data_IF_935117161645
#
_entry.id   IF_935117161645
#
_cell.length_a   1.000
_cell.length_b   1.000
_cell.length_c   1.000
_cell.angle_alpha   90.00
_cell.angle_beta   90.00
_cell.angle_gamma   90.00
#
_symmetry.space_group_name_H-M   'P 1'
#
loop_
_entity.id
_entity.type
_entity.pdbx_description
1 polymer ?
#
# COMPACT_ATOMS: atom_id res chain seq x y z
N UNK A 1 -11.33 28.95 -5.58
CA UNK A 1 -11.86 27.72 -6.01
C UNK A 1 -11.12 26.72 -5.87
N UNK A 2 -11.76 25.74 -5.93
CA UNK A 2 -10.89 24.24 -4.98
C UNK A 2 -10.38 23.50 -6.90
N UNK A 3 -9.25 23.12 -7.35
CA UNK A 3 -8.99 22.59 -8.20
C UNK A 3 -9.64 21.55 -8.51
N UNK A 4 -10.02 20.41 -9.62
CA UNK A 4 -10.40 19.27 -9.63
C UNK A 4 -9.53 18.21 -9.36
N UNK A 5 -10.24 17.67 -8.86
CA UNK A 5 -9.03 16.13 -8.51
C UNK A 5 -8.61 15.54 -9.30
N UNK A 6 -7.41 14.61 -8.93
CA UNK A 6 -6.57 13.90 -9.88
C UNK A 6 -7.22 12.80 -10.70
N UNK A 7 -7.71 12.42 -11.52
CA UNK A 7 -8.52 11.52 -11.94
C UNK A 7 -10.10 11.40 -12.41
N UNK A 8 -10.51 13.25 -11.81
CA UNK A 8 -12.18 13.71 -11.76
C UNK A 8 -12.85 14.02 -11.02
N UNK A 9 -12.80 12.47 -10.02
CA UNK A 9 -13.17 12.24 -9.03
C UNK A 9 -12.50 12.20 -7.34
N UNK A 10 -12.70 12.56 -6.43
CA UNK A 10 -12.00 12.04 -5.22
C UNK A 10 -12.56 11.09 -4.72
N UNK A 11 -11.27 10.67 -4.39
CA UNK A 11 -11.82 8.71 -3.91
C UNK A 11 -11.70 8.74 -2.55
N UNK A 12 -12.58 9.59 -1.75
CA UNK A 12 -12.79 9.25 -0.35
C UNK A 12 -13.39 8.02 0.48
N UNK A 13 -12.64 7.30 0.94
CA UNK A 13 -12.66 5.95 1.07
C UNK A 13 -13.82 5.69 2.66
N UNK A 14 -12.76 6.71 3.46
CA UNK A 14 -13.01 6.90 4.52
C UNK A 14 -15.00 7.31 4.62
N UNK A 15 -15.16 8.28 3.96
CA UNK A 15 -16.39 9.24 3.80
C UNK A 15 -17.13 8.22 2.71
N UNK A 16 -17.10 7.53 2.15
CA UNK A 16 -17.85 6.43 1.25
C UNK A 16 -18.03 4.88 2.34
N UNK A 17 -17.38 4.05 3.28
CA UNK A 17 -17.43 3.59 4.01
C UNK A 17 -17.77 3.78 5.59
N UNK A 18 -18.03 5.18 5.89
CA UNK A 18 -18.40 5.58 7.16
C UNK A 18 -19.58 4.45 7.92
N UNK A 19 -20.98 4.14 6.79
CA UNK A 19 -22.23 3.83 7.32
C UNK A 19 -21.75 2.39 7.59
N UNK A 20 -20.99 1.92 6.87
CA UNK A 20 -20.80 0.44 7.07
C UNK A 20 -19.66 0.08 8.07
N UNK A 21 -18.82 1.20 8.76
CA UNK A 21 -17.42 0.77 9.70
C UNK A 21 -17.73 0.18 10.24
N UNK A 22 -18.89 -0.05 11.36
CA UNK A 22 -18.85 -1.23 12.32
C UNK A 22 -19.32 -1.93 12.10
N UNK A 23 -19.62 -2.51 10.96
CA UNK A 23 -19.35 -3.85 10.30
C UNK A 23 -18.04 -4.77 9.67
N UNK A 24 -17.30 -3.55 8.74
CA UNK A 24 -16.11 -4.10 8.69
C UNK A 24 -15.13 -4.28 10.09
N UNK A 25 -15.60 -3.27 10.65
CA UNK A 25 -14.90 -3.52 12.73
C UNK A 25 -14.73 -4.85 12.56
N UNK A 26 -16.30 -5.11 13.00
CA UNK A 26 -16.45 -6.74 13.67
C UNK A 26 -16.34 -8.06 12.63
N UNK A 27 -15.99 -7.22 11.19
CA UNK A 27 -15.30 -8.23 10.08
C UNK A 27 -13.91 -8.51 10.54
N UNK A 28 -13.06 -7.51 10.67
CA UNK A 28 -11.89 -7.66 10.98
C UNK A 28 -11.65 -7.98 11.75
N UNK A 29 -12.33 -8.35 12.82
CA UNK A 29 -12.02 -9.57 14.32
C UNK A 29 -11.70 -10.96 13.63
N UNK A 30 -12.30 -11.10 12.40
CA UNK A 30 -12.12 -12.51 12.27
C UNK A 30 -11.34 -12.56 11.45
N UNK A 31 -10.63 -11.72 10.47
CA UNK A 31 -10.05 -12.30 9.57
C UNK A 31 -8.64 -12.21 9.83
N UNK A 32 -7.64 -12.79 8.40
CA UNK A 32 -6.14 -12.84 9.03
C UNK A 32 -5.78 -11.92 8.90
N UNK A 33 -4.82 -11.11 9.99
CA UNK A 33 -4.57 -9.62 9.65
C UNK A 33 -2.67 -9.31 9.17
N UNK A 34 -2.20 -8.32 8.82
CA UNK A 34 -1.33 -8.09 8.48
C UNK A 34 -0.94 -6.78 8.86
N UNK A 35 0.41 -6.57 9.70
CA UNK A 35 0.99 -5.72 10.45
C UNK A 35 1.51 -4.64 9.66
N UNK A 36 1.29 -3.45 9.27
CA UNK A 36 1.80 -2.42 8.43
C UNK A 36 3.22 -1.86 8.44
N UNK A 37 3.99 -1.46 7.59
CA UNK A 37 5.29 -0.83 7.80
C UNK A 37 4.66 0.70 7.90
N UNK A 38 5.95 1.56 8.98
CA UNK A 38 5.66 2.72 8.52
C UNK A 38 5.01 3.71 7.37
N UNK A 39 5.35 3.03 6.09
CA UNK A 39 5.42 3.60 4.56
C UNK A 39 4.45 3.08 4.30
N UNK A 40 4.06 1.35 4.44
CA UNK A 40 2.43 1.24 3.83
C UNK A 40 1.57 1.89 4.34
N UNK A 41 1.73 2.23 5.98
CA UNK A 41 0.35 3.04 6.54
C UNK A 41 0.79 4.35 5.97
N UNK A 42 1.40 5.15 5.66
CA UNK A 42 1.53 6.58 5.21
C UNK A 42 0.77 6.29 4.10
N UNK A 43 1.10 5.59 3.03
CA UNK A 43 0.50 5.14 1.62
C UNK A 43 -1.25 4.60 2.07
N UNK A 44 -1.34 3.90 2.96
CA UNK A 44 -2.63 3.42 2.78
C UNK A 44 -3.73 5.11 3.58
N UNK A 45 -3.13 5.70 4.49
CA UNK A 45 -3.83 7.04 4.77
C UNK A 45 -3.84 8.10 3.67
N UNK A 46 -3.02 7.87 2.87
CA UNK A 46 -3.21 8.75 1.45
C UNK A 46 -3.95 8.39 0.32
N UNK A 47 -4.61 6.77 0.55
CA UNK A 47 -5.63 5.96 -0.56
C UNK A 47 -6.75 6.29 0.61
N UNK A 48 -6.90 6.32 1.76
CA UNK A 48 -7.98 6.42 2.28
C UNK A 48 -8.75 7.70 2.18
N UNK A 49 -7.74 8.65 2.29
CA UNK A 49 -8.75 10.26 2.24
C UNK A 49 -8.79 10.80 0.76
N UNK A 50 -7.98 9.84 -0.07
CA UNK A 50 -8.16 10.05 -1.67
C UNK A 50 -6.74 11.23 -2.37
N UNK A 51 -6.04 10.78 -1.05
CA UNK A 51 -4.73 11.88 -1.52
C UNK A 51 -4.32 11.43 -3.08
N UNK A 52 -4.30 10.14 -3.01
CA UNK A 52 -3.74 9.14 -4.18
C UNK A 52 -5.15 8.67 -5.27
N UNK A 53 -6.12 9.68 -5.11
CA UNK A 53 -7.22 9.59 -6.12
C UNK A 53 -6.56 9.67 -8.01
N UNK A 54 -6.60 8.91 -8.48
CA UNK A 54 -7.83 7.62 -8.91
C UNK A 54 -8.11 6.41 -8.25
N UNK A 55 -6.66 6.22 -7.41
CA UNK A 55 -6.64 4.78 -6.87
C UNK A 55 -7.26 4.55 -5.72
N UNK A 56 -8.00 3.80 -5.77
CA UNK A 56 -8.92 3.37 -4.54
C UNK A 56 -8.06 1.91 -3.40
N UNK A 57 -7.24 1.62 -3.95
CA UNK A 57 -6.46 0.61 -3.13
C UNK A 57 -4.84 0.34 -3.56
N UNK A 58 -4.54 -0.37 -2.90
CA UNK A 58 -2.89 -0.96 -3.45
C UNK A 58 -2.94 -1.17 -5.29
N UNK A 59 -1.77 -0.79 -6.02
CA UNK A 59 -1.81 -1.25 -7.48
C UNK A 59 -1.94 -2.93 -7.52
N UNK A 60 -2.75 -3.22 -8.68
CA UNK A 60 -2.37 -4.71 -8.89
C UNK A 60 -1.31 -4.62 -9.87
N UNK A 61 -0.84 -6.14 -10.28
CA UNK A 61 0.28 -6.55 -11.52
C UNK A 61 0.13 -5.46 -12.82
N UNK A 62 -0.87 -5.29 -13.18
CA UNK A 62 -1.54 -4.41 -14.28
C UNK A 62 -1.32 -2.80 -14.07
N UNK A 63 -1.74 -2.68 -13.43
CA UNK A 63 -1.21 -1.08 -12.93
C UNK A 63 -0.22 -1.01 -12.74
N UNK A 64 0.89 -1.12 -11.71
CA UNK A 64 2.31 -1.58 -11.72
C UNK A 64 2.57 -1.55 -12.66
N UNK A 65 2.94 -2.74 -13.32
CA UNK A 65 3.39 -2.64 -14.83
C UNK A 65 3.18 -1.79 -15.59
N UNK A 66 1.99 -0.98 -15.71
CA UNK A 66 1.51 0.33 -16.52
C UNK A 66 2.45 1.28 -16.16
N UNK A 67 2.63 1.76 -15.15
CA UNK A 67 3.23 2.44 -14.02
C UNK A 67 4.79 2.36 -14.77
N UNK A 68 5.46 1.36 -13.74
CA UNK A 68 6.85 1.18 -14.22
C UNK A 68 7.11 1.24 -15.61
N UNK A 69 6.60 0.53 -16.65
CA UNK A 69 6.49 0.82 -18.06
C UNK A 69 6.34 2.64 -18.63
N UNK A 70 5.67 2.95 -18.31
CA UNK A 70 5.16 4.39 -18.96
C UNK A 70 4.91 5.49 -18.00
N UNK A 71 4.89 5.07 -16.87
CA UNK A 71 4.27 6.31 -16.00
C UNK A 71 2.57 6.78 -15.60
N UNK A 72 2.04 5.81 -16.40
CA UNK A 72 0.64 6.15 -16.41
C UNK A 72 -0.49 4.50 -15.73
N UNK A 73 -1.44 4.60 -15.18
CA UNK A 73 -2.39 3.67 -14.93
C UNK A 73 -2.23 3.04 -16.31
N UNK A 74 -3.46 1.92 -16.10
CA UNK A 74 -4.39 1.11 -17.18
C UNK A 74 -5.43 1.73 -17.62
N UNK A 75 -5.97 2.60 -17.05
CA UNK A 75 -7.24 3.59 -17.15
C UNK A 75 -6.38 4.74 -18.09
N UNK A 76 -5.24 5.50 -18.32
CA UNK A 76 -4.27 5.81 -18.60
C UNK A 76 -4.50 7.11 -18.03
N UNK A 77 -4.50 7.58 -16.61
CA UNK A 77 -4.53 8.78 -15.66
C UNK A 77 -2.45 8.72 -15.56
N UNK A 78 -2.38 9.45 -15.36
CA UNK A 78 -0.77 9.68 -15.21
C UNK A 78 -0.75 9.64 -13.49
N UNK A 79 0.19 8.78 -13.29
CA UNK A 79 0.51 8.31 -11.92
C UNK A 79 2.15 7.65 -11.60
N UNK A 80 3.08 8.68 -11.03
CA UNK A 80 4.38 7.78 -12.17
C UNK A 80 4.87 7.39 -10.76
N UNK A 81 4.29 6.74 -9.80
CA UNK A 81 4.96 6.48 -8.56
C UNK A 81 4.17 4.93 -8.11
N UNK A 82 5.22 4.07 -8.56
CA UNK A 82 4.26 2.78 -7.91
C UNK A 82 3.59 2.88 -6.08
N UNK A 83 2.34 2.44 -6.16
CA UNK A 83 2.05 2.19 -4.70
C UNK A 83 1.47 0.76 -4.31
N UNK A 84 2.29 0.14 -3.76
CA UNK A 84 2.26 -1.99 -3.78
C UNK A 84 2.32 -2.08 -1.89
N UNK A 85 1.69 -2.86 -1.95
CA UNK A 85 1.28 -3.67 -0.33
C UNK A 85 2.29 -4.56 -0.39
N UNK A 86 3.63 -4.52 -0.60
CA UNK A 86 4.56 -6.08 -0.09
C UNK A 86 4.46 -6.86 1.13
N UNK A 87 4.36 -8.08 0.68
CA UNK A 87 4.26 -8.73 1.57
C UNK A 87 5.22 -9.97 1.63
N UNK A 88 5.90 -10.58 2.90
CA UNK A 88 6.35 -11.73 2.72
C UNK A 88 6.21 -12.76 2.49
N UNK A 89 7.03 -13.70 1.48
CA UNK A 89 6.65 -14.76 1.14
C UNK A 89 6.17 -16.05 2.35
N UNK A 90 6.60 -15.89 3.66
CA UNK A 90 6.44 -16.57 4.93
C UNK A 90 4.72 -16.30 5.63
N UNK A 91 4.68 -14.35 5.72
CA UNK A 91 3.01 -14.17 5.76
C UNK A 91 1.86 -14.88 4.74
N UNK A 92 2.01 -14.83 3.70
CA UNK A 92 1.65 -15.00 2.35
C UNK A 92 0.94 -16.87 2.75
N UNK A 93 1.98 -17.67 3.12
CA UNK A 93 1.96 -18.95 3.44
C UNK A 93 1.40 -19.12 4.78
N UNK A 94 1.67 -18.95 5.82
CA UNK A 94 1.29 -18.62 7.08
C UNK A 94 0.01 -18.44 7.22
N UNK A 95 -0.57 -17.04 6.34
CA UNK A 95 -1.68 -16.54 6.33
C UNK A 95 -2.78 -17.22 5.56
N UNK A 96 -2.55 -18.22 4.78
CA UNK A 96 -3.38 -18.72 3.28
C UNK A 96 -3.18 -17.72 2.41
N UNK A 97 -3.18 -16.93 2.26
CA UNK A 97 -3.34 -15.52 1.37
C UNK A 97 -3.80 -16.48 0.07
N UNK A 98 -4.35 -16.12 -1.06
CA UNK A 98 -5.21 -15.80 -1.91
C UNK A 98 -5.74 -15.10 -2.37
N UNK A 99 -5.82 -14.82 -3.91
CA UNK A 99 -6.84 -14.07 -4.58
C UNK A 99 -8.47 -14.33 -4.10
N UNK A 100 -9.36 -13.31 -4.18
CA UNK A 100 -10.51 -13.20 -3.53
C UNK A 100 -10.54 -13.47 -1.41
N UNK A 101 -9.59 -13.92 -1.31
CA UNK A 101 -9.75 -13.42 0.14
C UNK A 101 -9.19 -12.18 0.82
N UNK A 102 -9.79 -11.91 2.30
CA UNK A 102 -10.02 -10.55 2.60
C UNK A 102 -9.31 -10.46 3.89
N UNK A 103 -8.43 -9.53 4.19
CA UNK A 103 -6.90 -9.41 5.00
C UNK A 103 -7.34 -8.25 5.89
N UNK A 104 -7.37 -8.29 6.89
CA UNK A 104 -7.01 -7.06 8.00
C UNK A 104 -5.75 -5.79 7.67
N UNK A 105 -5.87 -4.99 7.79
CA UNK A 105 -4.45 -3.95 7.71
C UNK A 105 -4.60 -3.43 9.19
N UNK A 106 -3.41 -3.52 9.88
CA UNK A 106 -3.11 -3.19 11.04
C UNK A 106 -2.17 -2.32 11.75
N UNK A 107 -2.70 -0.93 12.19
CA UNK A 107 -1.53 -0.26 12.79
C UNK A 107 -0.37 -0.76 13.75
N UNK A 108 0.97 -0.71 13.37
CA UNK A 108 2.28 -1.26 13.85
C UNK A 108 2.24 -0.56 15.58
N UNK A 109 1.63 0.21 15.72
CA UNK A 109 1.54 1.09 17.20
C UNK A 109 0.30 0.80 17.99
N UNK A 110 -0.57 0.79 17.51
CA UNK A 110 -2.11 0.56 18.12
C UNK A 110 -2.87 -0.90 17.98
N UNK A 111 -2.26 -1.71 17.45
CA UNK A 111 -3.32 -3.05 17.17
C UNK A 111 -4.60 -3.22 16.53
N UNK A 112 -4.86 -1.83 16.08
CA UNK A 112 -6.28 -2.10 16.06
C UNK A 112 -6.36 -1.97 14.59
N UNK A 113 -7.43 -2.49 13.57
CA UNK A 113 -7.99 -2.86 12.55
C UNK A 113 -7.74 -1.53 11.93
N UNK A 114 -7.19 -1.00 11.05
CA UNK A 114 -7.55 0.34 10.05
C UNK A 114 -8.34 0.29 8.93
N UNK A 115 -8.03 -1.00 7.93
CA UNK A 115 -8.73 -1.36 6.68
C UNK A 115 -8.65 -2.71 6.53
N UNK A 116 -9.58 -3.14 5.56
CA UNK A 116 -9.71 -4.55 5.54
C UNK A 116 -9.21 -4.24 3.78
N UNK A 117 -8.08 -5.18 2.86
CA UNK A 117 -7.91 -4.86 1.87
C UNK A 117 -8.32 -6.72 1.14
N UNK A 118 -9.05 -6.59 0.22
CA UNK A 118 -9.72 -7.94 -0.82
C UNK A 118 -8.81 -8.09 -1.75
N UNK A 119 -8.05 -9.25 -1.32
CA UNK A 119 -6.84 -9.52 -2.69
C UNK A 119 -7.00 -10.14 -3.60
N UNK A 120 -6.98 -9.29 -4.52
CA UNK A 120 -6.84 -9.56 -5.89
C UNK A 120 -6.04 -10.78 -6.69
N UNK A 121 -4.62 -9.67 -7.15
CA UNK A 121 -3.30 -10.52 -7.33
C UNK A 121 -2.55 -10.88 -6.28
N UNK A 122 -1.86 -11.49 -6.42
CA UNK A 122 -0.80 -11.49 -5.44
C UNK A 122 0.76 -11.65 -6.49
N UNK A 123 1.10 -10.81 -6.88
CA UNK A 123 2.61 -10.77 -8.33
C UNK A 123 4.16 -10.80 -7.66
N UNK A 124 4.86 -10.97 -8.23
CA UNK A 124 6.10 -10.60 -8.23
C UNK A 124 7.60 -9.50 -9.06
N UNK A 125 6.70 -7.98 -7.99
CA UNK A 125 7.67 -7.32 -9.26
C UNK A 125 9.36 -7.13 -9.22
N UNK A 126 9.22 -6.20 -10.38
CA UNK A 126 10.75 -6.39 -10.55
C UNK A 126 11.59 -5.12 -10.54
N UNK A 127 11.69 -4.76 -9.21
CA UNK A 127 12.44 -3.60 -8.59
C UNK A 127 13.38 -3.63 -9.20
N UNK A 128 14.47 -4.31 -10.10
CA UNK A 128 15.55 -3.66 -10.77
C UNK A 128 15.39 -2.78 -11.66
N UNK A 129 14.00 -3.20 -12.81
CA UNK A 129 13.25 -2.51 -13.54
C UNK A 129 12.72 -1.24 -12.95
N UNK A 130 12.18 -1.26 -12.16
CA UNK A 130 11.46 -0.06 -11.05
C UNK A 130 12.28 1.01 -10.67
N UNK A 131 13.39 0.54 -9.87
CA UNK A 131 14.64 1.53 -9.77
C UNK A 131 15.20 2.49 -10.65
N UNK A 132 15.51 1.55 -12.07
CA UNK A 132 16.04 2.52 -13.28
C UNK A 132 14.80 3.17 -13.89
N UNK A 133 13.65 2.34 -14.10
CA UNK A 133 12.28 3.53 -14.89
C UNK A 133 11.72 4.49 -13.99
N UNK A 134 11.63 3.85 -12.27
CA UNK A 134 10.52 5.35 -11.90
C UNK A 134 11.96 5.97 -11.37
N UNK A 135 12.84 5.36 -10.46
CA UNK A 135 13.75 6.48 -9.53
C UNK A 135 15.11 6.59 -10.78
N UNK A 136 15.09 6.62 -11.98
CA UNK A 136 16.20 7.08 -12.74
C UNK A 136 17.39 6.07 -13.23
N UNK A 137 17.95 5.29 -12.03
CA UNK A 137 18.77 4.55 -11.68
C UNK A 137 18.63 3.18 -11.06
N UNK A 138 19.33 2.61 -10.98
CA UNK A 138 19.33 1.32 -9.91
C UNK A 138 20.85 1.52 -8.99
N UNK A 139 20.96 2.49 -8.64
CA UNK A 139 22.45 3.07 -7.23
C UNK A 139 21.61 2.64 -6.00
N UNK A 140 22.52 2.04 -4.86
CA UNK A 140 21.62 1.64 -3.72
C UNK A 140 22.48 2.90 -3.09
N UNK A 141 22.85 3.72 -3.17
CA UNK A 141 23.20 5.23 -2.39
C UNK A 141 21.88 6.04 -2.56
N UNK A 142 21.26 5.69 -3.68
CA UNK A 142 19.84 5.96 -3.37
C UNK A 142 18.67 5.92 -2.66
N UNK A 143 17.84 6.39 -1.27
CA UNK A 143 17.89 6.29 -0.42
C UNK A 143 15.81 5.41 -0.94
N UNK A 144 15.45 5.75 -1.67
CA UNK A 144 14.37 5.04 -2.55
C UNK A 144 15.01 3.44 -3.20
N UNK A 145 15.63 3.59 -3.39
CA UNK A 145 16.65 2.46 -4.09
C UNK A 145 16.99 1.19 -2.99
N UNK A 146 17.61 2.20 -2.26
CA UNK A 146 18.08 1.37 -0.95
C UNK A 146 16.72 0.61 -0.14
N UNK A 147 15.92 1.33 -0.28
CA UNK A 147 14.56 0.76 0.33
C UNK A 147 14.01 -0.12 -0.31
N UNK A 148 13.70 0.11 -1.78
CA UNK A 148 13.21 -0.88 -2.33
C UNK A 148 13.91 -1.80 -2.88
N UNK A 149 15.61 -2.21 -2.29
CA UNK A 149 16.27 -3.19 -2.72
C UNK A 149 15.90 -4.02 -1.04
N UNK A 150 16.06 -3.33 0.18
CA UNK A 150 16.01 -3.35 1.59
C UNK A 150 14.75 -4.50 1.98
N UNK A 151 13.43 -4.49 1.11
CA UNK A 151 12.57 -4.95 1.14
C UNK A 151 12.58 -6.31 1.07
N UNK A 152 13.96 -6.54 -0.22
CA UNK A 152 14.28 -8.29 -0.93
C UNK A 152 14.50 -8.45 0.44
N UNK A 153 15.68 -7.80 1.23
CA UNK A 153 16.89 -8.34 1.79
C UNK A 153 16.17 -8.44 3.35
N UNK A 154 14.90 -8.26 3.80
CA UNK A 154 14.45 -8.77 5.15
C UNK A 154 14.07 -10.14 4.51
N UNK A 155 13.19 -10.51 3.70
CA UNK A 155 13.10 -11.94 3.14
C UNK A 155 14.55 -12.82 3.64
N UNK A 156 15.49 -12.10 3.18
CA UNK A 156 16.86 -12.61 3.12
C UNK A 156 17.50 -13.42 4.94
N UNK A 157 17.40 -12.31 5.86
CA UNK A 157 18.11 -12.65 7.13
C UNK A 157 17.85 -13.70 7.73
N UNK A 158 16.56 -14.25 8.15
CA UNK A 158 15.87 -15.25 8.47
C UNK A 158 15.51 -16.61 8.82
N UNK A 159 16.27 -17.40 7.42
CA UNK A 159 15.91 -18.20 6.83
C UNK A 159 16.77 -19.19 6.16
N UNK A 160 17.67 -20.09 7.20
CA UNK A 160 18.74 -21.13 6.55
C UNK A 160 17.72 -22.14 6.28
N UNK A 161 16.94 -22.09 5.25
CA UNK A 161 16.65 -22.92 4.08
C UNK A 161 16.16 -22.50 2.89
N UNK A 162 16.18 -22.80 1.82
CA UNK A 162 16.52 -22.73 0.60
C UNK A 162 15.10 -22.48 -0.06
N UNK A 163 14.32 -21.57 0.59
CA UNK A 163 13.17 -20.83 -0.19
C UNK A 163 13.28 -19.79 -0.32
N UNK A 164 13.50 -19.37 -1.79
CA UNK A 164 14.05 -18.02 -2.86
C UNK A 164 13.10 -16.86 -2.18
N UNK A 165 13.59 -16.19 -1.31
CA UNK A 165 13.66 -15.00 -0.20
C UNK A 165 12.29 -13.74 -1.43
N UNK A 166 11.14 -13.76 -2.05
CA UNK A 166 10.69 -12.71 -2.53
C UNK A 166 9.29 -12.17 -1.64
N UNK A 167 9.58 -10.87 -1.79
CA UNK A 167 8.28 -10.75 -1.21
C UNK A 167 7.42 -9.90 -2.53
N UNK A 168 6.09 -11.05 -2.37
CA UNK A 168 4.45 -10.62 -3.09
C UNK A 168 4.21 -9.62 -3.18
N UNK A 169 3.84 -8.51 -3.71
CA UNK A 169 2.59 -7.43 -4.00
C UNK A 169 1.33 -8.39 -4.26
N UNK A 170 0.66 -7.92 -2.82
CA UNK A 170 -0.93 -7.79 -2.80
C UNK A 170 -2.01 -6.37 -3.54
N UNK A 171 -2.46 -6.46 -4.36
CA UNK A 171 -3.30 -5.46 -4.65
C UNK A 171 -5.28 -5.45 -4.62
N UNK A 172 -5.25 -4.47 -4.42
CA UNK A 172 -6.84 -4.22 -4.74
C UNK A 172 -7.98 -3.81 -3.53
N UNK A 173 -9.19 -3.26 -3.96
CA UNK A 173 -10.04 -2.56 -3.08
C UNK A 173 -9.41 -2.82 -1.52
N UNK A 174 -9.21 -1.31 -1.07
CA UNK A 174 -9.34 -1.04 0.37
C UNK A 174 -10.55 -0.64 1.06
N UNK A 175 -11.56 -1.72 2.07
CA UNK A 175 -12.30 -0.79 2.93
C UNK A 175 -12.32 -0.47 4.17
N UNK A 176 -12.40 1.19 4.61
CA UNK A 176 -11.84 1.36 5.69
C UNK A 176 -12.58 1.59 7.04
N UNK A 177 -12.11 1.08 7.74
CA UNK A 177 -12.81 0.81 9.68
C UNK A 177 -12.87 2.15 10.40
N UNK A 178 -11.64 2.53 10.34
CA UNK A 178 -11.32 3.88 11.08
C UNK A 178 -10.77 4.85 11.03
N UNK A 179 -11.29 6.11 11.21
CA UNK A 179 -10.73 7.30 10.91
C UNK A 179 -9.81 7.80 11.57
N UNK A 180 -8.54 8.09 11.01
CA UNK A 180 -7.47 7.78 11.83
C UNK A 180 -7.78 9.37 12.38
N UNK A 181 -7.37 9.68 13.54
CA UNK A 181 -7.96 10.59 14.04
C UNK A 181 -6.50 11.89 13.34
N UNK A 182 -7.13 12.85 12.64
CA UNK A 182 -6.69 13.80 11.87
C UNK A 182 -6.83 15.14 13.06
N UNK A 183 -5.67 14.79 14.15
CA UNK A 183 -5.27 16.16 14.59
C UNK A 183 -4.61 15.51 16.48
N UNK A 184 -4.66 14.32 16.60
CA UNK A 184 -3.62 13.98 17.62
C UNK A 184 -2.67 14.23 17.41
N UNK A 185 -2.04 15.19 18.54
CA UNK A 185 -0.78 15.72 18.37
C UNK A 185 0.54 14.68 19.07
N UNK A 186 0.74 14.03 17.66
CA UNK A 186 2.15 12.90 17.34
C UNK A 186 3.24 13.98 17.63
N UNK A 187 4.26 13.59 18.20
CA UNK A 187 5.53 14.56 18.60
C UNK A 187 6.42 13.98 17.13
N UNK A 188 5.75 13.38 15.91
CA UNK A 188 6.99 12.98 15.29
C UNK A 188 6.24 12.68 13.74
N UNK A 189 5.17 13.49 13.76
CA UNK A 189 4.54 13.39 12.24
C UNK A 189 5.24 14.72 10.94
N UNK A 190 5.49 14.44 10.16
CA UNK A 190 6.27 15.32 9.03
C UNK A 190 4.93 16.74 8.43
N UNK A 191 4.47 17.87 8.75
CA UNK A 191 3.71 18.52 8.72
C UNK A 191 3.53 18.43 7.22
N UNK A 192 2.77 18.35 6.56
CA UNK A 192 2.22 17.83 5.07
C UNK A 192 1.68 19.36 4.72
N UNK A 193 1.64 20.22 5.59
CA UNK A 193 1.61 21.69 5.34
C UNK A 193 3.07 22.26 4.61
N UNK A 194 3.70 22.11 5.35
CA UNK A 194 4.90 22.24 4.36
C UNK A 194 5.65 21.38 3.40
N UNK A 195 5.17 20.82 3.01
CA UNK A 195 5.33 20.20 1.45
C UNK A 195 4.61 20.91 0.47
N UNK A 196 3.82 21.46 0.59
CA UNK A 196 2.90 22.60 -0.49
C UNK A 196 4.21 23.52 -0.53
N UNK A 197 4.31 23.90 -1.82
CA UNK A 197 5.67 24.61 -2.40
C UNK A 197 4.59 25.73 -2.81
#
# INVERSE_FOLDING_TARGET
MSTIPHGGVLKDLVARDKEISHQLRAEAETLPDIVLTERQLCDLELIANGGFSPLEGFMMEKDYTSVVDTLWLADRVLFPIPITLDVSGKEISCLSIVSGLRVALHDPQDEAALAIITVEDIYKPDHAKEAVKVLGADDPAHPAVSYLRRCVQEGQENSASEDIGFDPQIGHDVSFIHEVPFGEPNPWKIDISLLAI
#
